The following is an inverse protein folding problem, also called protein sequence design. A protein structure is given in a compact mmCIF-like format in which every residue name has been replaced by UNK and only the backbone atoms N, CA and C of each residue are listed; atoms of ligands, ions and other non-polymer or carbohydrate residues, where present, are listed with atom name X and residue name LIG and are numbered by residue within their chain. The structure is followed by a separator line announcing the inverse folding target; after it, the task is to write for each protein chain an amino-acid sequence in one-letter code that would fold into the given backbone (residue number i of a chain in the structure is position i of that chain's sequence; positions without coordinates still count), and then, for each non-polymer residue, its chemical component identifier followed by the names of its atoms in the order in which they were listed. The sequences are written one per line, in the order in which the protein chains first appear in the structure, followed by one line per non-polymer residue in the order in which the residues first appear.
data_IF_513825693705
#
_entry.id   IF_513825693705
#
_cell.length_a   1.000
_cell.length_b   1.000
_cell.length_c   1.000
_cell.angle_alpha   90.00
_cell.angle_beta   90.00
_cell.angle_gamma   90.00
#
_symmetry.space_group_name_H-M   'P 1'
#
loop_
_entity.id
_entity.type
_entity.pdbx_description
1 polymer ?
#
# COMPACT_ATOMS: atom_id res chain seq x y z
N UNK A 1 -7.76 -31.84 1.59
CA UNK A 1 -8.76 -30.48 1.63
C UNK A 1 -7.45 -29.65 1.44
N UNK A 2 -7.24 -28.85 0.45
CA UNK A 2 -6.03 -27.53 0.81
C UNK A 2 -6.27 -26.51 1.59
N UNK A 3 -5.24 -26.11 1.95
CA UNK A 3 -4.95 -25.27 3.08
C UNK A 3 -3.97 -24.09 3.29
N UNK A 4 -4.50 -23.07 3.52
CA UNK A 4 -3.73 -22.08 3.90
C UNK A 4 -2.84 -22.06 5.24
N UNK A 5 -1.20 -22.07 5.21
CA UNK A 5 -0.26 -22.11 6.37
C UNK A 5 -0.14 -20.73 7.17
N UNK A 6 0.30 -20.03 6.29
CA UNK A 6 0.70 -18.33 6.50
C UNK A 6 0.37 -17.49 5.44
N UNK A 7 0.42 -16.55 5.28
CA UNK A 7 1.08 -15.36 4.47
C UNK A 7 2.17 -14.31 5.01
N UNK A 8 2.51 -13.55 4.33
CA UNK A 8 3.39 -12.42 4.96
C UNK A 8 2.84 -11.43 3.56
N UNK A 9 3.10 -10.17 3.86
CA UNK A 9 2.74 -8.92 3.05
C UNK A 9 4.09 -8.20 3.46
N UNK A 10 4.33 -7.76 2.01
CA UNK A 10 5.70 -6.65 2.45
C UNK A 10 4.78 -5.48 0.99
N UNK A 11 5.71 -3.66 2.32
CA UNK A 11 4.96 -3.32 1.38
C UNK A 11 6.26 -2.01 0.44
N UNK A 12 5.93 -1.72 -0.95
CA UNK A 12 6.99 -0.91 -1.61
C UNK A 12 6.38 -0.21 -1.81
N UNK A 13 6.87 1.39 -2.09
CA UNK A 13 6.71 2.79 -2.35
C UNK A 13 7.50 2.79 -3.54
N UNK A 14 6.89 2.68 -4.44
CA UNK A 14 7.58 2.61 -6.31
C UNK A 14 7.38 4.05 -6.59
N UNK A 15 6.88 5.10 -5.98
CA UNK A 15 6.88 6.35 -6.58
C UNK A 15 6.19 7.33 -5.49
N UNK A 16 5.87 8.34 -4.88
CA UNK A 16 6.01 9.22 -3.75
C UNK A 16 6.10 11.01 -4.03
N UNK A 17 5.39 11.51 -4.89
CA UNK A 17 5.65 12.81 -5.12
C UNK A 17 4.66 13.99 -5.30
N UNK A 18 5.45 14.91 -4.95
CA UNK A 18 4.37 16.18 -4.48
C UNK A 18 4.14 16.66 -5.92
N UNK A 19 2.78 16.99 -6.22
CA UNK A 19 2.49 18.17 -6.98
C UNK A 19 1.92 19.28 -6.82
N UNK A 20 2.00 20.12 -7.72
CA UNK A 20 1.40 21.72 -7.54
C UNK A 20 0.02 21.82 -7.84
N UNK A 21 -0.88 22.74 -7.34
CA UNK A 21 -2.53 22.66 -8.33
C UNK A 21 -2.67 24.43 -7.92
N UNK A 22 -3.24 25.00 -9.07
CA UNK A 22 -3.73 26.11 -9.26
C UNK A 22 -4.73 26.28 -8.16
N UNK A 23 -4.61 26.17 -6.93
CA UNK A 23 -5.16 26.27 -6.02
C UNK A 23 -4.64 26.55 -4.44
N UNK A 24 -5.70 27.62 -4.42
CA UNK A 24 -5.00 28.24 -2.79
C UNK A 24 -6.61 28.13 -1.74
N UNK A 25 -6.25 27.47 -0.15
CA UNK A 25 -7.13 27.46 0.25
C UNK A 25 -7.84 28.64 1.05
N UNK A 26 -9.01 28.77 1.78
CA UNK A 26 -9.66 29.91 1.76
C UNK A 26 -9.28 30.45 3.00
N UNK A 27 -8.31 30.11 3.85
CA UNK A 27 -7.21 30.37 5.41
C UNK A 27 -7.05 31.93 4.84
N UNK A 28 -6.77 32.62 6.17
CA UNK A 28 -5.80 34.00 6.53
C UNK A 28 -5.14 33.64 7.12
N UNK A 29 -3.65 34.02 6.86
CA UNK A 29 -3.58 34.08 4.74
C UNK A 29 -3.51 32.59 4.49
N UNK A 30 -3.50 32.78 2.92
CA UNK A 30 -4.52 31.64 2.13
C UNK A 30 -2.91 30.72 2.09
N UNK A 31 -3.13 29.41 2.25
CA UNK A 31 -1.92 28.60 1.64
C UNK A 31 -2.39 28.01 0.72
N UNK A 32 -1.07 27.81 -0.03
CA UNK A 32 -1.07 26.95 -1.53
C UNK A 32 -1.61 25.11 -0.88
N UNK A 33 -2.49 24.67 -2.04
CA UNK A 33 -3.02 24.05 -1.97
C UNK A 33 -2.00 22.59 -3.02
N UNK A 34 -1.58 21.75 -2.00
CA UNK A 34 -0.61 20.75 -3.19
C UNK A 34 -1.30 19.62 -2.63
N UNK A 35 -1.23 18.30 -3.32
CA UNK A 35 -1.39 16.99 -3.85
C UNK A 35 0.07 16.19 -3.39
N UNK A 36 -0.08 14.86 -3.49
CA UNK A 36 0.79 13.74 -3.18
C UNK A 36 0.40 12.39 -3.85
N UNK A 37 0.88 12.01 -4.66
CA UNK A 37 0.56 11.09 -5.11
C UNK A 37 1.71 9.96 -5.17
N UNK A 38 0.24 8.79 -4.80
CA UNK A 38 1.87 7.39 -4.08
C UNK A 38 1.23 6.66 -4.53
N UNK A 39 2.19 5.82 -5.80
CA UNK A 39 1.76 4.35 -6.47
C UNK A 39 3.11 3.56 -5.08
N UNK A 40 2.59 2.44 -5.02
CA UNK A 40 3.18 1.05 -4.65
C UNK A 40 2.44 -0.06 -4.62
N UNK A 41 3.69 -1.05 -3.62
CA UNK A 41 3.04 -2.62 -4.30
C UNK A 41 2.84 -3.08 -2.72
N UNK A 42 1.68 -3.83 -2.81
CA UNK A 42 2.00 -5.16 -1.74
C UNK A 42 2.36 -6.58 -2.18
N UNK A 43 3.39 -6.98 -1.87
CA UNK A 43 4.27 -8.30 -2.21
C UNK A 43 3.39 -9.36 -1.54
N UNK A 44 2.56 -10.00 -1.77
CA UNK A 44 1.89 -11.06 -1.25
C UNK A 44 2.32 -12.29 -1.27
N UNK A 45 3.02 -12.72 -0.05
CA UNK A 45 3.60 -14.80 0.00
C UNK A 45 2.81 -15.14 0.42
N UNK A 46 2.22 -16.34 -0.15
CA UNK A 46 1.36 -17.15 0.64
C UNK A 46 1.75 -18.51 0.74
N UNK A 47 2.09 -19.08 1.89
CA UNK A 47 2.06 -20.92 1.93
C UNK A 47 0.80 -21.23 2.04
N UNK A 48 0.54 -22.76 1.52
CA UNK A 48 -0.69 -23.76 1.48
C UNK A 48 0.04 -24.91 1.22
N UNK A 49 -1.40 -25.71 1.80
CA UNK A 49 -1.19 -27.23 1.29
C UNK A 49 -2.11 -27.80 0.37
N UNK A 50 -1.17 -28.58 -1.22
CA UNK A 50 -2.41 -29.11 -1.99
C UNK A 50 -2.81 -30.08 -1.42
N UNK A 51 -4.31 -30.60 -2.19
CA UNK A 51 -5.12 -31.29 -1.69
C UNK A 51 -4.67 -32.89 -2.24
N UNK A 52 -3.40 -33.02 -2.58
CA UNK A 52 -2.76 -34.26 -3.09
C UNK A 52 -2.08 -35.30 -1.56
N UNK A 53 -2.78 -36.63 -2.20
CA UNK A 53 -2.18 -37.59 -1.27
C UNK A 53 -1.26 -37.20 0.00
N UNK A 54 -0.05 -36.72 -0.93
CA UNK A 54 1.78 -36.79 -0.29
C UNK A 54 1.58 -35.10 0.37
N UNK A 55 0.36 -34.40 0.37
CA UNK A 55 0.50 -33.24 1.09
C UNK A 55 1.29 -32.17 1.28
N UNK A 56 2.13 -31.94 -0.35
CA UNK A 56 3.09 -30.72 -0.44
C UNK A 56 2.87 -29.72 0.08
N UNK A 57 3.74 -28.92 0.58
CA UNK A 57 3.76 -27.47 0.78
C UNK A 57 3.60 -26.94 -0.41
N UNK A 58 3.49 -25.55 -0.61
CA UNK A 58 3.53 -24.86 -1.97
C UNK A 58 3.90 -23.60 -1.47
N UNK A 59 4.46 -22.38 -2.31
CA UNK A 59 4.42 -20.83 -2.13
C UNK A 59 3.95 -20.46 -3.30
N UNK A 60 2.97 -19.40 -3.47
CA UNK A 60 2.49 -18.08 -4.58
C UNK A 60 2.81 -17.21 -4.16
N UNK A 61 2.85 -16.27 -4.88
CA UNK A 61 3.14 -14.65 -4.65
C UNK A 61 2.30 -13.94 -5.32
N UNK A 62 2.30 -12.84 -5.21
CA UNK A 62 1.24 -11.52 -5.49
C UNK A 62 1.63 -10.16 -5.47
N UNK A 63 1.17 -9.45 -6.41
CA UNK A 63 1.99 -8.32 -6.66
C UNK A 63 0.95 -7.48 -6.65
N UNK A 64 0.16 -6.95 -5.36
CA UNK A 64 -0.94 -5.79 -5.90
C UNK A 64 -0.56 -4.17 -5.88
N UNK A 65 -1.02 -3.84 -7.26
CA UNK A 65 -0.70 -2.27 -7.07
C UNK A 65 -1.82 -1.69 -6.56
N UNK A 66 -1.47 -0.57 -5.78
CA UNK A 66 -1.99 0.78 -5.11
C UNK A 66 -1.82 1.93 -5.63
N UNK A 67 -2.66 2.80 -5.62
CA UNK A 67 -2.38 4.17 -5.90
C UNK A 67 -3.34 4.94 -5.34
N UNK A 68 -2.99 6.30 -4.84
CA UNK A 68 -4.00 7.41 -4.16
C UNK A 68 -3.66 8.50 -4.26
N UNK A 69 -4.31 9.21 -4.56
CA UNK A 69 -3.82 11.32 -4.55
C UNK A 69 -4.24 11.69 -3.05
N UNK A 70 -3.08 12.54 -2.49
CA UNK A 70 -3.74 13.06 -0.90
C UNK A 70 -3.46 14.66 -0.85
N UNK A 71 -4.57 14.94 -0.70
CA UNK A 71 -4.55 16.38 -0.60
C UNK A 71 -3.67 16.96 0.46
N UNK A 72 -2.80 17.59 0.58
CA UNK A 72 -1.72 18.59 1.19
C UNK A 72 -1.80 19.95 1.15
N UNK A 73 -2.71 20.19 2.01
CA UNK A 73 -2.69 21.88 1.87
C UNK A 73 -1.42 22.62 2.86
N UNK A 74 -0.47 23.19 2.13
CA UNK A 74 0.44 23.80 3.09
C UNK A 74 1.21 22.85 3.15
N UNK A 75 1.35 21.91 2.31
CA UNK A 75 2.54 20.57 1.41
C UNK A 75 3.52 21.19 0.94
N UNK A 76 4.80 20.61 1.02
CA UNK A 76 5.96 21.38 0.45
C UNK A 76 5.94 21.53 -0.94
N UNK A 77 6.99 22.18 -1.53
CA UNK A 77 6.76 22.57 -2.91
C UNK A 77 7.18 21.01 -3.54
N UNK A 78 6.75 21.35 -5.04
CA UNK A 78 7.13 19.50 -5.80
C UNK A 78 8.74 19.86 -5.64
N UNK A 79 9.00 18.09 -5.66
CA UNK A 79 10.49 18.15 -5.29
C UNK A 79 11.17 18.50 -4.33
N UNK A 80 10.19 18.59 -3.43
CA UNK A 80 11.01 18.14 -1.97
C UNK A 80 10.55 16.83 -1.99
N UNK A 81 11.90 16.08 -0.93
CA UNK A 81 12.22 14.86 -0.29
C UNK A 81 10.71 14.43 0.75
N UNK A 82 10.00 13.82 0.30
CA UNK A 82 9.37 12.88 0.74
C UNK A 82 9.39 11.67 1.75
N UNK A 83 9.17 11.67 2.81
CA UNK A 83 8.88 9.68 3.50
C UNK A 83 7.41 9.80 3.18
N UNK A 84 7.70 8.03 2.85
CA UNK A 84 5.94 7.47 3.41
C UNK A 84 6.17 6.12 4.11
N UNK A 85 5.32 6.27 4.89
CA UNK A 85 5.47 5.24 5.96
C UNK A 85 4.22 4.38 5.59
N UNK A 86 4.23 3.26 5.44
CA UNK A 86 2.95 1.92 5.31
C UNK A 86 2.86 1.56 6.74
N UNK A 87 2.05 1.41 7.52
CA UNK A 87 1.35 1.14 8.33
C UNK A 87 0.18 0.03 7.90
N UNK A 88 0.47 -1.23 8.25
CA UNK A 88 -0.62 -2.25 8.13
C UNK A 88 -1.66 -2.14 9.37
N UNK A 89 -2.64 -1.79 8.79
CA UNK A 89 -3.93 -1.73 9.93
C UNK A 89 -4.47 -3.16 10.29
N UNK A 90 -5.01 -3.76 8.89
CA UNK A 90 -5.55 -5.04 9.11
C UNK A 90 -5.44 -5.86 7.93
N UNK A 91 -4.96 -6.89 7.64
CA UNK A 91 -4.57 -7.97 6.80
C UNK A 91 -5.73 -8.76 6.89
N UNK A 92 -5.97 -9.86 6.19
CA UNK A 92 -6.86 -11.02 5.86
C UNK A 92 -6.90 -11.60 4.77
N UNK A 93 -6.34 -13.16 4.63
CA UNK A 93 -6.09 -13.78 3.69
C UNK A 93 -6.81 -14.65 3.79
N UNK A 94 -7.89 -15.57 3.02
CA UNK A 94 -8.60 -16.80 3.09
C UNK A 94 -8.81 -17.44 1.93
N UNK A 95 -8.71 -18.19 1.40
CA UNK A 95 -8.81 -19.39 0.25
C UNK A 95 -10.61 -19.26 0.23
N UNK A 96 -11.02 -18.96 -1.07
CA UNK A 96 -12.56 -18.89 -1.20
C UNK A 96 -13.00 -20.45 -1.64
N UNK A 97 -11.61 -21.04 -2.60
CA UNK A 97 -11.88 -22.34 -3.28
C UNK A 97 -10.24 -23.35 -3.22
N UNK A 98 -9.91 -24.21 -3.26
CA UNK A 98 -8.75 -24.55 -4.17
C UNK A 98 -8.01 -23.89 -4.61
N UNK A 99 -7.96 -22.84 -5.45
CA UNK A 99 -7.15 -22.10 -6.46
C UNK A 99 -7.47 -20.41 -6.43
N UNK A 100 -8.44 -20.09 -5.55
CA UNK A 100 -8.96 -18.80 -5.22
C UNK A 100 -8.57 -18.13 -3.97
N UNK A 101 -8.14 -16.94 -3.65
CA UNK A 101 -7.74 -16.40 -2.52
C UNK A 101 -8.72 -15.01 -2.12
N UNK A 102 -9.25 -14.75 -1.56
CA UNK A 102 -9.45 -13.23 -1.15
C UNK A 102 -8.60 -12.68 -0.16
N UNK A 103 -8.26 -11.58 -0.74
CA UNK A 103 -7.22 -10.38 0.15
C UNK A 103 -7.84 -9.41 0.59
N UNK A 104 -8.02 -9.29 1.38
CA UNK A 104 -8.07 -7.66 2.21
C UNK A 104 -7.03 -6.71 2.88
N UNK A 105 -6.64 -6.33 2.86
CA UNK A 105 -5.72 -5.41 3.40
C UNK A 105 -6.21 -4.12 3.07
N UNK A 106 -5.97 -3.48 4.44
CA UNK A 106 -6.40 -2.01 5.11
C UNK A 106 -5.02 -1.82 5.37
N UNK A 107 -4.31 -0.41 4.97
CA UNK A 107 -3.17 0.15 5.39
C UNK A 107 -3.45 1.67 5.47
N UNK A 108 -2.91 2.22 6.34
CA UNK A 108 -2.45 3.85 6.55
C UNK A 108 -0.79 4.17 6.06
N UNK A 109 -1.19 5.41 5.13
CA UNK A 109 -0.13 5.93 4.37
C UNK A 109 0.34 7.25 5.19
N UNK A 110 1.55 7.08 6.14
CA UNK A 110 2.00 8.07 6.39
C UNK A 110 3.13 9.01 6.14
N UNK A 111 2.49 10.64 5.94
CA UNK A 111 3.63 11.29 4.69
C UNK A 111 4.53 11.96 5.73
N UNK A 112 5.75 12.20 5.61
CA UNK A 112 6.30 13.25 6.38
C UNK A 112 7.08 13.46 5.13
N UNK A 113 7.73 14.82 5.89
CA UNK A 113 8.92 15.73 4.78
C UNK A 113 10.22 14.79 5.90
N UNK A 114 11.12 15.02 4.74
CA UNK A 114 12.50 14.43 5.48
C UNK A 114 13.05 15.28 6.05
N UNK A 115 13.35 14.79 6.99
CA UNK A 115 14.28 15.98 7.63
C UNK A 115 15.70 15.29 7.07
N UNK A 116 16.86 16.66 7.28
CA UNK A 116 18.32 16.52 6.72
C UNK A 116 18.94 15.96 8.07
#
# INVERSE_FOLDING_TARGET
MERLLGYKVEYEIIKAEVIATPLVTDDNPPLPVRKVIIDGLAKISVKYVADVPDQQVHGAHFDEPFSTLLEWPGGPAPGSPICVDVLEEHVQIHMLDDRHLSKIIVIQLNISIKEE
#
